data_IF_765506949808
#
_entry.id   IF_765506949808
#
_cell.length_a   1.000
_cell.length_b   1.000
_cell.length_c   1.000
_cell.angle_alpha   90.00
_cell.angle_beta   90.00
_cell.angle_gamma   90.00
#
_symmetry.space_group_name_H-M   'P 1'
#
loop_
_entity.id
_entity.type
_entity.pdbx_description
1 polymer ?
#
# COMPACT_ATOMS: atom_id res chain seq x y z
N UNK A 1 22.86 0.98 16.39
CA UNK A 1 22.12 1.68 15.98
C UNK A 1 21.65 1.34 14.25
N UNK A 2 20.38 0.35 14.44
CA UNK A 2 20.02 0.31 13.42
C UNK A 2 19.24 0.85 12.66
N UNK A 3 20.09 0.97 11.38
CA UNK A 3 19.80 1.56 9.64
C UNK A 3 18.13 0.86 9.16
N UNK A 4 17.56 -0.11 9.68
CA UNK A 4 15.94 -0.58 9.36
C UNK A 4 14.79 0.18 9.87
N UNK A 5 15.29 1.82 10.29
CA UNK A 5 14.02 2.38 10.91
C UNK A 5 13.41 3.53 9.93
N UNK A 6 14.10 3.33 8.96
CA UNK A 6 13.66 4.59 7.59
C UNK A 6 12.92 4.01 7.06
N UNK A 7 12.44 2.66 6.80
CA UNK A 7 11.48 2.25 5.45
C UNK A 7 10.52 2.86 5.38
N UNK A 8 9.93 3.07 6.46
CA UNK A 8 8.35 3.26 6.89
C UNK A 8 8.01 4.71 6.09
N UNK A 9 9.34 5.62 6.75
CA UNK A 9 8.81 7.52 6.03
C UNK A 9 8.95 7.13 4.52
N UNK A 10 9.36 6.09 3.61
CA UNK A 10 9.71 6.26 2.23
C UNK A 10 7.96 5.38 1.23
N UNK A 11 7.24 5.11 2.45
CA UNK A 11 5.86 5.12 1.09
C UNK A 11 5.78 6.12 0.91
N UNK A 12 5.35 7.29 1.72
CA UNK A 12 5.03 8.56 1.48
C UNK A 12 6.22 9.67 0.69
N UNK A 13 7.56 9.46 0.81
CA UNK A 13 8.44 10.29 0.45
C UNK A 13 9.41 9.76 -0.82
N UNK A 14 9.74 8.60 -0.25
CA UNK A 14 10.86 7.65 -1.14
C UNK A 14 10.85 6.60 -1.89
N UNK A 15 9.71 6.68 -2.43
CA UNK A 15 9.61 5.67 -3.81
C UNK A 15 9.99 6.25 -4.72
N UNK A 16 10.85 7.89 -4.94
CA UNK A 16 11.37 8.70 -5.65
C UNK A 16 12.81 7.67 -6.08
N UNK A 17 13.06 7.08 -5.64
CA UNK A 17 14.58 6.22 -6.24
C UNK A 17 15.29 4.90 -4.90
N UNK A 18 14.74 3.85 -5.42
CA UNK A 18 15.73 2.46 -5.00
C UNK A 18 15.13 1.30 -5.48
N UNK A 19 15.87 1.12 -5.87
CA UNK A 19 15.94 -0.71 -7.04
C UNK A 19 15.76 -1.81 -5.48
N UNK A 20 14.58 -2.34 -5.53
CA UNK A 20 14.56 -3.46 -4.88
C UNK A 20 15.05 -4.37 -5.42
N UNK A 21 16.45 -4.43 -4.78
CA UNK A 21 17.31 -5.90 -5.27
C UNK A 21 16.79 -6.96 -4.42
N UNK A 22 16.08 -7.80 -4.98
CA UNK A 22 16.15 -8.85 -4.64
C UNK A 22 17.50 -9.52 -4.09
N UNK A 23 17.53 -10.07 -2.77
CA UNK A 23 18.50 -10.55 -2.16
C UNK A 23 18.45 -12.10 -2.61
N UNK A 24 18.97 -12.50 -3.92
CA UNK A 24 19.13 -13.80 -3.92
C UNK A 24 20.59 -14.24 -3.63
N UNK A 25 20.69 -15.29 -2.89
CA UNK A 25 22.07 -15.89 -2.26
C UNK A 25 22.72 -16.25 -3.05
N UNK A 26 23.96 -16.27 -3.15
CA UNK A 26 24.85 -16.43 -4.01
C UNK A 26 25.82 -17.76 -3.15
N UNK A 27 25.51 -19.28 -3.62
CA UNK A 27 26.54 -20.15 -3.71
C UNK A 27 27.46 -20.13 -4.91
N UNK A 28 29.03 -20.16 -4.35
CA UNK A 28 29.65 -20.46 -5.49
C UNK A 28 29.67 -21.59 -5.81
N UNK A 29 30.30 -22.18 -7.04
CA UNK A 29 30.70 -23.37 -7.59
C UNK A 29 31.02 -23.14 -9.02
N UNK A 30 32.54 -23.82 -8.87
CA UNK A 30 33.24 -23.89 -10.27
C UNK A 30 32.85 -24.44 -11.55
N UNK A 31 33.44 -24.02 -13.01
CA UNK A 31 33.74 -25.11 -13.68
C UNK A 31 33.47 -26.20 -14.10
N UNK A 32 32.60 -26.44 -15.15
CA UNK A 32 33.67 -26.69 -16.63
C UNK A 32 33.08 -26.91 -17.57
N UNK A 33 33.20 -26.63 -18.81
CA UNK A 33 32.99 -26.64 -20.14
C UNK A 33 32.54 -27.60 -21.10
N UNK A 34 30.82 -27.23 -21.89
CA UNK A 34 31.40 -28.55 -22.74
C UNK A 34 30.30 -27.80 -24.15
N UNK A 35 30.55 -27.77 -25.12
CA UNK A 35 29.54 -27.51 -26.24
C UNK A 35 28.04 -28.19 -26.73
N UNK A 36 27.58 -27.28 -27.58
CA UNK A 36 26.47 -27.51 -28.59
C UNK A 36 25.46 -27.75 -28.28
N UNK A 37 23.61 -27.55 -28.72
CA UNK A 37 23.35 -27.54 -29.81
C UNK A 37 21.92 -26.37 -29.68
N UNK A 38 21.87 -25.81 -30.93
CA UNK A 38 21.18 -24.95 -31.48
C UNK A 38 19.46 -25.29 -30.64
N UNK A 39 18.46 -24.98 -29.66
CA UNK A 39 16.78 -24.63 -30.21
C UNK A 39 16.61 -23.43 -30.48
N UNK A 40 15.57 -22.79 -30.99
CA UNK A 40 14.96 -21.47 -31.37
C UNK A 40 13.95 -21.58 -30.22
N UNK A 41 14.58 -20.75 -29.27
CA UNK A 41 13.94 -19.81 -28.23
C UNK A 41 13.11 -18.56 -29.17
N UNK A 42 12.01 -18.27 -29.72
CA UNK A 42 11.40 -17.12 -29.59
C UNK A 42 11.42 -16.18 -28.53
N UNK A 43 12.18 -15.07 -28.03
CA UNK A 43 11.88 -14.17 -27.63
C UNK A 43 10.82 -13.63 -27.86
N UNK A 44 10.21 -13.76 -26.45
CA UNK A 44 8.97 -12.89 -25.92
C UNK A 44 9.26 -11.50 -25.89
N UNK A 45 9.53 -10.74 -26.94
CA UNK A 45 9.62 -9.19 -26.75
C UNK A 45 8.74 -9.03 -25.47
N UNK A 46 9.63 -8.66 -24.16
CA UNK A 46 8.86 -8.05 -23.09
C UNK A 46 8.79 -6.40 -23.69
N UNK A 47 7.49 -6.11 -24.14
CA UNK A 47 7.90 -4.82 -23.90
C UNK A 47 7.86 -4.13 -22.68
N UNK A 48 8.83 -3.11 -22.95
CA UNK A 48 9.15 -2.45 -21.84
C UNK A 48 8.64 -1.37 -21.44
N UNK A 49 7.88 -1.35 -20.21
CA UNK A 49 6.41 -0.79 -20.00
C UNK A 49 6.53 0.78 -19.72
N UNK A 50 6.29 1.66 -20.37
CA UNK A 50 6.80 2.86 -20.87
C UNK A 50 6.31 4.02 -19.49
N UNK A 51 7.53 4.11 -18.42
CA UNK A 51 7.03 4.93 -17.39
C UNK A 51 6.70 6.36 -17.53
N UNK A 52 7.33 6.88 -18.82
CA UNK A 52 7.41 8.47 -18.75
C UNK A 52 5.37 8.96 -19.25
N UNK A 53 5.43 7.90 -20.14
CA UNK A 53 4.05 8.08 -21.13
C UNK A 53 3.02 7.40 -19.81
N UNK A 54 2.96 6.68 -19.26
CA UNK A 54 2.21 6.33 -18.08
C UNK A 54 2.25 7.25 -16.52
N UNK A 55 2.96 8.16 -16.52
CA UNK A 55 3.31 9.24 -15.22
C UNK A 55 2.06 10.58 -16.27
N UNK A 56 2.89 10.68 -17.17
CA UNK A 56 1.37 11.56 -18.04
C UNK A 56 -0.02 11.29 -18.06
N UNK A 57 -0.05 10.33 -18.39
CA UNK A 57 -1.81 9.68 -18.08
C UNK A 57 -2.43 9.92 -16.86
N UNK A 58 -1.53 9.34 -15.98
CA UNK A 58 -1.81 9.72 -14.93
C UNK A 58 -2.42 11.12 -14.28
N UNK A 59 -1.36 11.88 -14.36
CA UNK A 59 -1.64 12.97 -14.21
C UNK A 59 -3.03 13.92 -14.97
N UNK A 60 -3.09 13.13 -15.56
CA UNK A 60 -4.43 13.76 -16.80
C UNK A 60 -5.34 13.28 -16.32
N UNK A 61 -5.23 12.16 -15.40
CA UNK A 61 -6.61 11.55 -15.00
C UNK A 61 -6.50 12.26 -13.58
N UNK A 62 -5.47 12.52 -12.67
CA UNK A 62 -5.87 13.25 -11.59
C UNK A 62 -6.69 14.41 -11.94
N UNK A 63 -6.29 15.41 -12.95
CA UNK A 63 -6.66 16.73 -13.16
C UNK A 63 -8.21 16.48 -13.90
N UNK A 64 -8.55 15.40 -14.14
CA UNK A 64 -9.94 15.34 -14.43
C UNK A 64 -11.18 14.82 -13.47
N UNK A 65 -10.35 14.36 -12.24
CA UNK A 65 -11.22 13.18 -11.59
C UNK A 65 -11.44 14.59 -10.20
N UNK A 66 -11.14 15.78 -10.36
CA UNK A 66 -11.27 16.64 -9.39
C UNK A 66 -12.47 17.40 -9.63
N UNK A 67 -13.52 16.90 -10.79
CA UNK A 67 -14.44 17.48 -11.10
C UNK A 67 -15.87 17.04 -10.55
N UNK A 68 -15.79 15.99 -9.40
CA UNK A 68 -16.69 15.40 -9.16
C UNK A 68 -16.39 15.36 -7.21
N UNK A 69 -17.96 16.16 -7.10
CA UNK A 69 -18.35 16.69 -5.45
C UNK A 69 -18.99 15.41 -4.54
N UNK A 70 -19.04 14.82 -5.31
CA UNK A 70 -19.56 13.30 -4.23
C UNK A 70 -18.24 12.85 -3.99
N UNK A 71 -18.28 12.76 -2.31
CA UNK A 71 -17.62 11.63 -1.57
C UNK A 71 -17.88 9.90 -1.50
N UNK A 72 -17.13 9.26 -2.42
CA UNK A 72 -17.40 7.88 -2.61
C UNK A 72 -18.00 6.93 -1.87
N UNK A 73 -18.52 6.08 -1.60
CA UNK A 73 -19.12 5.44 -0.74
C UNK A 73 -17.99 4.63 -0.45
N UNK A 74 -18.02 3.76 1.06
CA UNK A 74 -17.21 3.03 1.45
C UNK A 74 -17.35 1.65 0.68
N UNK A 75 -18.07 1.34 0.17
CA UNK A 75 -18.72 0.11 -0.23
C UNK A 75 -19.44 -0.95 0.72
N UNK A 76 -19.50 -2.40 0.33
CA UNK A 76 -19.72 -2.95 1.21
C UNK A 76 -19.09 -4.32 1.44
N UNK A 77 -19.20 -4.88 2.09
CA UNK A 77 -18.75 -6.62 2.48
C UNK A 77 -19.76 -8.10 2.18
N UNK A 78 -19.58 -8.53 1.47
CA UNK A 78 -20.46 -10.44 1.73
C UNK A 78 -20.39 -10.64 3.07
N UNK A 79 -20.98 -11.87 2.84
CA UNK A 79 -20.57 -12.98 4.10
C UNK A 79 -19.59 -13.40 4.48
N UNK A 80 -19.27 -13.49 5.09
CA UNK A 80 -17.77 -14.39 5.44
C UNK A 80 -17.94 -16.01 4.80
N UNK A 81 -16.62 -16.05 4.35
CA UNK A 81 -16.48 -17.20 3.48
C UNK A 81 -15.32 -18.38 4.45
N UNK A 82 -15.50 -19.40 4.13
CA UNK A 82 -14.14 -20.53 4.83
C UNK A 82 -13.96 -20.89 3.89
N UNK A 83 -12.60 -21.26 3.46
CA UNK A 83 -11.90 -21.58 2.46
C UNK A 83 -12.14 -23.22 2.93
N UNK A 84 -12.45 -23.99 1.52
CA UNK A 84 -11.81 -25.54 2.12
C UNK A 84 -10.46 -25.90 2.37
N UNK A 85 -10.29 -27.26 2.68
CA UNK A 85 -8.98 -27.57 3.41
C UNK A 85 -8.28 -27.54 2.24
N UNK A 86 -8.65 -28.14 1.04
CA UNK A 86 -8.16 -28.59 0.10
C UNK A 86 -7.80 -27.06 -0.52
N UNK A 87 -7.89 -26.05 -0.61
CA UNK A 87 -8.41 -24.56 -0.97
C UNK A 87 -6.25 -24.34 -0.71
N UNK A 88 -5.68 -23.62 -1.91
CA UNK A 88 -4.46 -23.12 -1.88
C UNK A 88 -4.56 -21.30 -0.88
N UNK A 89 -5.25 -21.24 -0.40
CA UNK A 89 -5.83 -19.96 0.01
C UNK A 89 -5.99 -20.56 1.45
N UNK A 90 -6.47 -21.85 2.49
CA UNK A 90 -6.61 -22.33 3.47
C UNK A 90 -6.05 -21.67 4.61
N UNK A 91 -4.66 -21.98 4.33
CA UNK A 91 -3.56 -21.16 5.62
C UNK A 91 -3.76 -19.36 5.76
N UNK A 92 -4.78 -18.87 4.88
CA UNK A 92 -4.69 -17.54 5.04
C UNK A 92 -6.13 -17.11 5.84
N UNK A 93 -6.46 -18.48 6.51
CA UNK A 93 -8.02 -18.14 6.84
C UNK A 93 -8.99 -17.47 6.91
N UNK A 94 -10.32 -17.28 7.17
CA UNK A 94 -11.59 -16.76 7.00
C UNK A 94 -11.55 -15.32 5.76
N UNK A 95 -12.10 -14.77 4.91
CA UNK A 95 -12.53 -13.94 4.14
C UNK A 95 -13.66 -13.54 4.28
N UNK A 96 -13.77 -12.25 3.59
CA UNK A 96 -15.09 -11.94 2.89
C UNK A 96 -14.65 -10.62 1.56
N UNK A 97 -15.51 -11.14 0.70
CA UNK A 97 -15.32 -10.42 -0.70
C UNK A 97 -16.58 -9.07 -0.43
N UNK A 98 -15.27 -8.05 -0.43
CA UNK A 98 -15.88 -6.85 -1.14
C UNK A 98 -16.83 -6.93 -2.77
N UNK A 99 -17.68 -5.30 -2.82
CA UNK A 99 -18.41 -5.46 -3.74
C UNK A 99 -17.67 -4.74 -4.61
N UNK A 100 -16.11 -4.63 -5.24
CA UNK A 100 -15.26 -4.53 -5.85
C UNK A 100 -14.70 -6.08 -6.43
N UNK A 101 -15.16 -7.30 -6.01
CA UNK A 101 -14.43 -8.37 -5.68
C UNK A 101 -12.98 -8.81 -5.40
N UNK A 102 -13.16 -7.57 -4.11
CA UNK A 102 -11.32 -7.78 -3.74
C UNK A 102 -11.70 -9.32 -2.09
N UNK A 103 -10.79 -10.12 -2.26
CA UNK A 103 -10.92 -10.82 -0.48
C UNK A 103 -9.98 -10.27 0.46
N UNK A 104 -10.78 -9.69 1.62
CA UNK A 104 -10.42 -9.14 2.59
C UNK A 104 -10.32 -10.35 3.58
N UNK A 105 -9.47 -10.35 4.00
CA UNK A 105 -8.52 -11.50 5.42
C UNK A 105 -8.31 -10.32 6.71
N UNK A 106 -9.28 -10.99 7.47
CA UNK A 106 -8.95 -10.07 8.73
C UNK A 106 -9.86 -10.58 10.28
N UNK A 107 -8.87 -10.39 11.25
CA UNK A 107 -9.90 -10.71 12.66
C UNK A 107 -11.00 -9.49 12.96
N UNK A 108 -12.23 -9.54 12.60
CA UNK A 108 -13.53 -8.78 12.98
C UNK A 108 -13.52 -7.88 14.13
N UNK A 109 -12.66 -9.04 15.43
CA UNK A 109 -12.49 -8.15 16.63
C UNK A 109 -11.36 -7.39 16.95
N UNK A 110 -10.49 -7.17 15.73
CA UNK A 110 -9.50 -6.46 16.03
C UNK A 110 -10.15 -5.43 14.89
N UNK A 111 -10.31 -5.75 13.77
CA UNK A 111 -10.50 -4.52 12.55
C UNK A 111 -11.57 -4.52 12.14
N UNK A 112 -12.51 -3.32 12.58
CA UNK A 112 -14.01 -3.05 12.24
C UNK A 112 -14.48 -3.57 10.63
N UNK A 113 -14.97 -3.33 9.94
CA UNK A 113 -15.24 -3.56 8.51
C UNK A 113 -14.80 -2.06 8.09
N UNK A 114 -15.78 -1.27 8.84
CA UNK A 114 -15.31 0.04 7.65
C UNK A 114 -13.91 0.40 7.47
N UNK A 115 -13.08 -0.12 8.29
CA UNK A 115 -11.61 0.45 8.39
C UNK A 115 -11.43 -0.65 7.42
N UNK A 116 -11.50 -2.07 7.02
CA UNK A 116 -11.19 -2.75 5.99
C UNK A 116 -11.55 -1.92 4.54
N UNK A 117 -12.74 -1.69 4.82
CA UNK A 117 -13.42 -1.01 2.77
C UNK A 117 -12.21 0.49 2.99
N UNK A 118 -11.89 1.01 4.54
CA UNK A 118 -11.30 2.09 3.83
C UNK A 118 -9.82 1.76 3.19
N UNK A 119 -9.33 0.80 3.87
CA UNK A 119 -8.10 0.20 3.39
C UNK A 119 -8.33 -0.24 1.98
N UNK A 120 -9.22 -1.05 1.47
CA UNK A 120 -9.23 -1.10 -0.02
C UNK A 120 -9.41 0.08 -0.84
N UNK A 121 -10.23 0.81 -0.50
CA UNK A 121 -10.43 2.26 -0.93
C UNK A 121 -9.36 2.71 -1.17
N UNK A 122 -8.45 3.10 -0.35
CA UNK A 122 -6.72 3.45 -0.47
C UNK A 122 -6.09 2.79 -1.34
N UNK A 123 -6.11 1.89 -1.55
CA UNK A 123 -5.14 1.15 -2.40
C UNK A 123 -6.02 0.87 -3.25
N UNK A 124 -7.38 1.05 -3.78
CA UNK A 124 -7.58 0.73 -4.73
C UNK A 124 -7.54 2.11 -5.69
N UNK A 125 -7.69 3.11 -5.08
CA UNK A 125 -7.40 4.85 -5.36
C UNK A 125 -5.62 4.55 -6.45
N UNK A 126 -4.79 4.00 -6.17
CA UNK A 126 -3.19 3.59 -7.00
C UNK A 126 -3.60 3.33 -7.97
N UNK A 127 -4.23 1.95 -7.88
CA UNK A 127 -5.11 1.08 -9.51
C UNK A 127 -5.21 1.82 -9.88
N UNK A 128 -6.64 2.89 -9.66
CA UNK A 128 -7.27 3.57 -10.69
C UNK A 128 -6.49 5.08 -11.32
N UNK A 129 -5.02 5.75 -10.09
CA UNK A 129 -4.66 6.58 -10.23
C UNK A 129 -6.16 8.21 -9.69
N UNK A 130 -7.03 7.59 -8.84
CA UNK A 130 -7.77 8.12 -8.15
C UNK A 130 -6.89 9.27 -7.41
N UNK A 131 -6.65 10.06 -7.34
CA UNK A 131 -6.16 10.95 -6.08
C UNK A 131 -7.54 11.86 -5.16
N UNK A 132 -8.88 12.00 -5.24
CA UNK A 132 -9.78 12.57 -4.69
C UNK A 132 -10.23 11.53 -3.88
N UNK A 133 -10.33 10.19 -4.35
CA UNK A 133 -10.43 8.86 -3.77
C UNK A 133 -9.45 9.07 -2.37
N UNK A 134 -8.16 8.70 -2.81
CA UNK A 134 -6.97 8.88 -1.95
C UNK A 134 -7.28 9.94 -1.11
N UNK A 135 -7.31 11.00 -1.36
CA UNK A 135 -7.43 12.29 -0.19
C UNK A 135 -8.84 12.14 0.97
N UNK A 136 -9.48 11.68 0.61
CA UNK A 136 -10.58 11.37 1.41
C UNK A 136 -10.40 9.78 2.01
N UNK A 137 -9.34 9.21 1.73
CA UNK A 137 -8.79 8.07 3.08
C UNK A 137 -8.28 8.65 3.86
N UNK A 138 -6.93 9.64 3.57
CA UNK A 138 -5.93 10.25 4.77
C UNK A 138 -6.48 10.79 5.68
N UNK A 139 -6.33 11.01 6.54
CA UNK A 139 -6.51 11.13 7.41
C UNK A 139 -6.32 13.37 7.57
N UNK A 140 -6.38 14.02 7.90
CA UNK A 140 -6.68 15.39 7.02
C UNK A 140 -5.78 16.11 7.58
N UNK A 141 -5.67 16.21 8.92
CA UNK A 141 -4.52 17.03 9.79
C UNK A 141 -3.12 16.23 9.20
N UNK A 142 -3.05 14.62 9.13
CA UNK A 142 -1.68 13.77 8.15
C UNK A 142 -1.48 14.62 6.66
N UNK A 143 -2.59 14.73 6.22
CA UNK A 143 -2.52 15.45 5.04
C UNK A 143 -1.97 16.50 4.49
N UNK A 144 -2.20 17.81 5.43
CA UNK A 144 -2.23 18.78 5.11
C UNK A 144 -0.55 19.12 6.01
N UNK A 145 -0.27 18.13 6.90
CA UNK A 145 1.04 18.21 7.57
C UNK A 145 2.41 17.60 6.41
N UNK A 146 1.70 16.48 6.19
CA UNK A 146 2.97 15.84 4.94
C UNK A 146 2.78 16.91 3.60
N UNK A 147 1.79 17.50 3.32
CA UNK A 147 1.92 18.26 2.18
C UNK A 147 2.68 19.60 2.39
N UNK A 148 2.79 19.85 3.30
CA UNK A 148 3.35 21.48 3.75
C UNK A 148 5.17 20.83 4.16
N UNK A 149 5.59 19.25 4.32
CA UNK A 149 6.57 18.85 4.93
C UNK A 149 7.31 18.49 3.36
N UNK A 150 6.73 18.12 2.26
CA UNK A 150 6.92 17.73 1.06
C UNK A 150 7.16 19.20 -0.08
N UNK A 151 6.55 20.25 0.22
CA UNK A 151 6.75 21.46 -0.49
C UNK A 151 7.56 21.93 -0.13
N UNK A 152 8.25 21.69 1.66
CA UNK A 152 9.37 22.90 2.27
C UNK A 152 10.72 21.79 1.92
N UNK A 153 10.55 20.52 1.90
CA UNK A 153 11.73 19.69 1.68
C UNK A 153 12.42 18.95 0.66
N UNK A 154 11.08 19.09 -0.53
CA UNK A 154 11.34 18.17 -1.25
C UNK A 154 10.75 19.49 -2.87
N UNK A 155 9.79 20.36 -2.79
CA UNK A 155 9.49 20.82 -3.49
C UNK A 155 8.66 20.27 -4.42
N UNK A 156 7.70 19.47 -4.26
CA UNK A 156 6.65 18.92 -4.77
C UNK A 156 5.45 18.84 -3.79
N UNK A 157 4.27 18.92 -4.84
CA UNK A 157 2.54 18.21 -4.07
C UNK A 157 2.75 17.05 -3.41
N UNK A 158 1.86 16.56 -2.80
CA UNK A 158 0.90 15.64 -2.42
C UNK A 158 0.47 14.41 -3.57
N UNK A 159 0.13 15.44 -4.60
CA UNK A 159 -0.67 14.90 -5.94
C UNK A 159 0.69 14.42 -6.67
N UNK A 160 1.56 14.93 -6.69
CA UNK A 160 3.16 14.35 -7.37
C UNK A 160 3.54 13.68 -6.64
N UNK A 161 3.27 12.83 -5.47
CA UNK A 161 3.57 12.16 -4.43
C UNK A 161 3.11 11.31 -5.02
N UNK A 162 1.95 11.12 -4.71
CA UNK A 162 0.74 10.00 -5.27
C UNK A 162 0.51 9.67 -6.33
N UNK A 163 1.16 10.26 -7.52
CA UNK A 163 1.18 9.83 -9.06
C UNK A 163 2.48 9.25 -9.27
N UNK A 164 3.90 9.82 -8.53
CA UNK A 164 4.73 9.13 -8.57
C UNK A 164 5.04 7.33 -7.87
N UNK A 165 4.03 7.50 -7.17
CA UNK A 165 3.10 6.17 -6.05
C UNK A 165 2.55 4.94 -7.25
N UNK A 166 1.55 5.78 -7.61
CA UNK A 166 1.22 5.02 -8.87
C UNK A 166 1.66 3.96 -9.61
N UNK A 167 2.65 4.88 -10.18
CA UNK A 167 3.86 4.89 -11.13
C UNK A 167 4.37 3.31 -10.82
N UNK A 168 5.23 3.67 -9.88
CA UNK A 168 6.01 2.97 -8.85
C UNK A 168 5.09 1.04 -8.89
N UNK A 169 4.10 1.28 -8.07
CA UNK A 169 3.24 0.15 -8.32
C UNK A 169 2.88 -0.33 -9.47
N UNK A 170 2.58 0.44 -10.54
CA UNK A 170 1.90 0.20 -11.92
C UNK A 170 3.51 -0.72 -12.91
N UNK A 171 4.69 0.23 -12.38
CA UNK A 171 6.03 -0.67 -12.54
C UNK A 171 6.23 -2.04 -12.33
N UNK A 172 6.14 -2.27 -10.59
CA UNK A 172 6.34 -3.86 -10.06
C UNK A 172 5.13 -4.54 -10.70
N UNK A 173 4.29 -4.15 -11.15
CA UNK A 173 2.99 -4.79 -11.94
C UNK A 173 3.02 -5.55 -13.59
N UNK A 174 4.37 -4.77 -14.09
CA UNK A 174 4.35 -4.52 -15.62
C UNK A 174 2.94 -3.92 -16.44
N UNK A 175 2.79 -2.53 -15.66
CA UNK A 175 1.29 -1.89 -15.94
C UNK A 175 0.14 -1.92 -15.22
N UNK A 176 -1.03 -1.47 -15.86
CA UNK A 176 -2.63 -1.74 -14.78
C UNK A 176 -2.31 -2.53 -14.41
N UNK A 177 -2.59 -2.85 -13.21
CA UNK A 177 -3.47 -3.64 -12.05
C UNK A 177 -4.66 -3.75 -11.12
N UNK A 178 -5.28 -4.68 -10.84
CA UNK A 178 -7.00 -4.58 -10.33
C UNK A 178 -6.07 -5.36 -8.66
N UNK A 179 -6.73 -4.88 -7.67
CA UNK A 179 -6.40 -5.61 -6.19
C UNK A 179 -7.56 -7.20 -6.50
N UNK A 180 -6.82 -7.98 -6.04
CA UNK A 180 -7.64 -9.26 -5.60
C UNK A 180 -7.16 -9.69 -4.50
N UNK A 181 -6.65 -9.25 -3.32
CA UNK A 181 -6.80 -10.14 -1.89
C UNK A 181 -5.92 -8.97 -1.24
N UNK A 182 -6.45 -8.30 0.55
CA UNK A 182 -5.61 -7.97 1.25
C UNK A 182 -5.74 -8.49 2.80
N UNK A 183 -4.84 -8.54 3.28
CA UNK A 183 -4.08 -9.23 4.60
C UNK A 183 -4.29 -8.50 5.63
N UNK A 184 -4.99 -7.99 6.78
CA UNK A 184 -4.32 -7.20 7.70
C UNK A 184 -4.59 -8.29 8.83
N UNK A 185 -3.07 -8.10 9.63
CA UNK A 185 -3.08 -8.48 10.89
C UNK A 185 -2.33 -7.58 11.82
N UNK A 186 -2.56 -8.24 13.55
CA UNK A 186 -2.27 -7.27 14.15
C UNK A 186 -0.81 -7.59 14.35
N UNK A 187 -0.14 -6.47 14.46
CA UNK A 187 1.01 -6.33 14.23
C UNK A 187 2.02 -7.24 15.81
N UNK A 188 3.23 -7.17 15.33
CA UNK A 188 4.09 -8.39 16.36
C UNK A 188 4.34 -6.76 17.52
N UNK A 189 4.57 -7.28 18.38
CA UNK A 189 5.54 -6.28 19.51
C UNK A 189 6.58 -5.90 18.81
N UNK A 190 7.73 -5.30 18.33
CA UNK A 190 8.95 -5.00 18.31
C UNK A 190 9.96 -4.43 19.61
N UNK A 191 9.05 -3.93 20.56
CA UNK A 191 9.80 -3.66 21.85
C UNK A 191 9.26 -3.71 23.31
N UNK A 192 8.92 -5.05 23.93
CA UNK A 192 8.32 -4.93 25.28
C UNK A 192 8.00 -3.87 25.97
N UNK A 193 8.74 -2.46 25.66
CA UNK A 193 9.17 -1.60 26.38
C UNK A 193 7.86 -0.25 25.63
N UNK A 194 7.94 -0.18 24.83
CA UNK A 194 6.95 0.73 24.46
C UNK A 194 5.91 0.10 23.50
N UNK A 195 4.54 0.53 23.31
CA UNK A 195 3.70 -0.10 22.20
C UNK A 195 3.83 0.85 20.70
N UNK A 196 3.21 -0.27 19.67
CA UNK A 196 3.49 -0.04 18.07
C UNK A 196 3.22 1.44 17.94
N UNK A 197 2.27 1.83 18.27
CA UNK A 197 1.51 3.30 17.74
C UNK A 197 2.73 4.37 18.61
N UNK A 198 3.01 4.34 19.81
CA UNK A 198 3.81 5.57 20.21
C UNK A 198 5.53 4.75 19.39
N UNK A 199 5.81 4.20 19.38
CA UNK A 199 7.21 3.69 18.45
C UNK A 199 6.82 4.31 16.93
N UNK A 200 5.44 4.16 16.21
CA UNK A 200 5.51 4.48 14.54
C UNK A 200 5.47 5.85 14.74
N UNK A 201 4.76 6.90 15.76
CA UNK A 201 4.88 8.46 15.47
C UNK A 201 5.76 8.71 16.28
N UNK A 202 6.43 8.63 17.18
CA UNK A 202 8.11 8.65 17.02
C UNK A 202 8.55 9.40 16.13
N UNK A 203 8.79 8.30 14.88
CA UNK A 203 9.41 7.92 13.45
C UNK A 203 9.16 9.66 12.69
N UNK A 204 7.91 10.08 13.14
CA UNK A 204 7.69 11.05 12.56
C UNK A 204 7.80 12.68 12.98
N UNK A 205 8.09 12.17 14.05
CA UNK A 205 8.14 13.69 14.39
C UNK A 205 8.99 14.92 14.10
N UNK A 206 9.38 14.85 13.10
CA UNK A 206 10.18 15.81 12.10
C UNK A 206 9.23 16.68 11.52
N UNK A 207 7.92 15.79 11.30
CA UNK A 207 6.63 15.85 9.84
C UNK A 207 5.50 16.48 11.22
N UNK A 208 5.43 15.30 12.25
CA UNK A 208 3.96 15.63 12.99
C UNK A 208 4.23 16.28 14.25
N UNK A 209 5.57 16.80 14.28
CA UNK A 209 5.73 16.90 15.82
C UNK A 209 5.55 16.31 17.31
N UNK A 210 6.34 16.72 17.94
CA UNK A 210 6.94 15.46 19.49
C UNK A 210 5.76 15.00 19.94
N UNK A 211 4.32 16.28 20.30
CA UNK A 211 3.57 15.28 21.11
C UNK A 211 2.10 14.96 20.11
N UNK A 212 2.66 14.71 18.96
CA UNK A 212 1.19 14.54 18.05
C UNK A 212 0.50 13.87 18.13
N UNK A 213 0.54 12.37 18.67
CA UNK A 213 0.12 11.30 19.31
C UNK A 213 -0.74 11.23 20.53
N UNK A 214 -0.08 12.07 21.09
CA UNK A 214 -0.73 12.34 22.19
C UNK A 214 -1.94 13.17 22.14
N UNK A 215 -1.50 14.28 21.37
CA UNK A 215 -3.11 15.33 20.77
C UNK A 215 -3.86 14.42 19.62
N UNK A 216 -3.52 13.64 19.12
CA UNK A 216 -4.31 13.04 18.41
C UNK A 216 -4.97 11.72 18.67
N UNK A 217 -4.67 11.57 20.59
CA UNK A 217 -5.58 10.67 20.92
C UNK A 217 -6.60 11.39 21.61
N UNK A 218 -6.11 12.81 22.07
CA UNK A 218 -7.78 13.15 22.28
C UNK A 218 -8.64 13.64 21.56
N UNK A 219 -8.35 13.67 20.16
CA UNK A 219 -9.25 14.25 19.33
C UNK A 219 -10.39 13.30 18.21
N UNK A 220 -9.80 12.37 18.72
CA UNK A 220 -10.50 10.89 17.92
C UNK A 220 -10.84 10.09 18.17
N UNK A 221 -11.64 9.11 18.32
CA UNK A 221 -12.46 8.19 19.05
C UNK A 221 -11.31 6.92 18.90
N UNK A 222 -10.49 6.54 18.09
CA UNK A 222 -9.62 5.49 18.54
C UNK A 222 -8.60 5.58 17.19
N UNK A 223 -7.55 5.01 17.66
CA UNK A 223 -6.24 4.63 16.55
C UNK A 223 -6.09 3.02 16.88
N UNK A 224 -6.04 2.78 15.75
CA UNK A 224 -5.67 1.13 15.36
C UNK A 224 -4.22 1.14 14.23
N UNK A 225 -3.55 -0.03 14.74
CA UNK A 225 -2.08 -0.46 13.37
C UNK A 225 -2.49 -1.91 13.45
N UNK A 226 -2.11 -1.73 12.51
CA UNK A 226 -1.94 -3.37 11.46
C UNK A 226 -1.00 -3.79 10.66
N UNK A 227 -0.39 -4.68 10.52
CA UNK A 227 0.49 -5.21 9.02
C UNK A 227 -0.43 -5.54 8.17
N UNK A 228 -0.70 -5.39 6.83
CA UNK A 228 -1.35 -5.68 6.06
C UNK A 228 -0.24 -6.04 4.58
N UNK A 229 -0.92 -6.74 3.80
CA UNK A 229 -0.43 -7.81 2.41
C UNK A 229 -1.64 -7.34 1.59
N UNK A 230 -0.33 -7.10 0.51
CA UNK A 230 -1.51 -6.84 -0.63
C UNK A 230 -1.12 -7.46 -1.77
N UNK A 231 -1.94 -8.22 -2.70
CA UNK A 231 -2.11 -9.03 -3.56
C UNK A 231 -2.83 -8.28 -4.67
N UNK A 232 -2.05 -8.43 -6.17
CA UNK A 232 -2.62 -7.50 -7.13
C UNK A 232 -2.50 -8.98 -8.77
N UNK A 233 -3.44 -8.65 -9.57
CA UNK A 233 -3.45 -9.07 -11.02
C UNK A 233 -3.52 -8.18 -11.75
N UNK A 234 -1.92 -8.15 -12.54
CA UNK A 234 -1.18 -7.66 -13.25
C UNK A 234 -2.02 -8.18 -15.18
N UNK A 235 -1.71 -6.76 -15.81
CA UNK A 235 -2.12 -6.83 -17.18
C UNK A 235 -2.06 -8.26 -18.06
N UNK A 236 -1.12 -9.59 -17.33
CA UNK A 236 -0.73 -10.76 -17.76
C UNK A 236 -1.73 -11.39 -16.83
N UNK A 237 -3.01 -11.38 -16.07
CA UNK A 237 -3.89 -12.22 -15.71
C UNK A 237 -3.19 -13.02 -14.72
N UNK A 238 -1.43 -12.58 -14.45
CA UNK A 238 -0.63 -13.23 -13.18
C UNK A 238 -1.17 -12.68 -11.81
N UNK A 239 -1.18 -13.12 -10.52
CA UNK A 239 -1.83 -12.53 -9.40
C UNK A 239 -0.37 -12.57 -9.32
N UNK A 240 0.23 -10.88 -7.80
CA UNK A 240 1.97 -10.63 -7.66
C UNK A 240 1.58 -10.42 -6.51
N UNK A 241 2.32 -10.29 -5.68
CA UNK A 241 2.32 -9.68 -4.02
C UNK A 241 3.20 -8.30 -4.65
N UNK A 242 1.96 -7.17 -4.22
CA UNK A 242 2.27 -6.07 -4.58
C UNK A 242 3.22 -5.10 -3.31
N UNK A 243 2.27 -5.46 -1.98
CA UNK A 243 3.26 -5.24 -0.66
C UNK A 243 2.84 -5.92 0.20
N UNK A 244 3.81 -6.01 1.00
CA UNK A 244 4.36 -6.77 2.49
C UNK A 244 4.79 -6.47 3.51
N UNK A 245 4.41 -7.00 4.60
CA UNK A 245 4.53 -6.73 5.82
C UNK A 245 5.36 -5.35 6.40
N UNK A 246 3.95 -3.99 5.80
CA UNK A 246 3.68 -2.84 6.32
C UNK A 246 2.76 -2.53 7.17
N UNK A 247 3.66 -1.91 8.11
CA UNK A 247 2.86 -1.50 9.14
C UNK A 247 1.93 -0.11 9.03
N UNK A 248 0.49 -0.07 9.08
CA UNK A 248 -0.05 1.11 8.84
C UNK A 248 -0.89 1.90 9.97
N UNK A 249 -1.22 2.43 10.18
CA UNK A 249 -2.08 3.11 11.07
C UNK A 249 -3.20 3.53 11.18
N UNK A 250 -4.32 3.41 11.47
CA UNK A 250 -5.49 4.55 11.26
C UNK A 250 -6.59 5.06 12.42
N UNK A 251 -7.07 5.94 12.04
CA UNK A 251 -7.77 6.71 13.28
C UNK A 251 -9.23 6.63 12.79
N UNK A 252 -10.04 6.17 14.08
CA UNK A 252 -11.77 6.67 13.59
C UNK A 252 -12.22 7.71 14.63
N UNK A 253 -12.62 8.55 13.54
CA UNK A 253 -13.29 9.81 14.13
C UNK A 253 -14.58 10.52 13.43
N UNK A 254 -15.63 11.00 14.11
CA UNK A 254 -16.95 10.80 13.60
C UNK A 254 -17.26 9.67 13.18
N UNK A 255 -17.42 8.59 13.60
CA UNK A 255 -17.66 7.31 12.73
C UNK A 255 -16.97 6.92 11.42
N UNK A 256 -16.19 7.66 10.90
CA UNK A 256 -15.24 7.13 9.54
C UNK A 256 -13.62 7.20 9.88
N UNK A 257 -13.37 6.24 9.14
CA UNK A 257 -11.64 5.34 9.42
C UNK A 257 -11.01 6.02 8.36
N UNK A 258 -9.74 6.95 8.88
CA UNK A 258 -8.79 7.32 8.11
C UNK A 258 -7.71 6.55 7.93
N UNK A 259 -6.57 6.47 7.49
CA UNK A 259 -5.31 6.16 6.85
C UNK A 259 -4.25 6.77 7.32
N UNK A 260 -3.28 6.60 8.10
CA UNK A 260 -2.01 7.56 8.10
C UNK A 260 -1.23 6.78 6.76
N UNK A 261 -0.49 7.46 5.80
CA UNK A 261 -0.51 6.54 4.85
C UNK A 261 0.46 7.24 3.67
#
# INVERSE_FOLDING_TARGET
MNKMKLTALLLAAAMGCGVFTACGSKKDKKSSSASSEASSDKEAETESFDTESYNNIIMNDIEKAESSDEAPSLGSLGDVVTPDEDDDEADLGEYRISDTGVKLYFDNTAFPEGLMLTLEKYFNSFATADYTTYSSCVYPDYLEKMEAYLQKEHNYDMKTSFAAQCTNLANNMNGKFKLTRIKMDVPERYDESKDNLTAYFENFTDILGEDYYKNLTKEVDKVYDGEFYVMAEGHNGTENLLISAYEIVFVKKDGRYYVFG
#
